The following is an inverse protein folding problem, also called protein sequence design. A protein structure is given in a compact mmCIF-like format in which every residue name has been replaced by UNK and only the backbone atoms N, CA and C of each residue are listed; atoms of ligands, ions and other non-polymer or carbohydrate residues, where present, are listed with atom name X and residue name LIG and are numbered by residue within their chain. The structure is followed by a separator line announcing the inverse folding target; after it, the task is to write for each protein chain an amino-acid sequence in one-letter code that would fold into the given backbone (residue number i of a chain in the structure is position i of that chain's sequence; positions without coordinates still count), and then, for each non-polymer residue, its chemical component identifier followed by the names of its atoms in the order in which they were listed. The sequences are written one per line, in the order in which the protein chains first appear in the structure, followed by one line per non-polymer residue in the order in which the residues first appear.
data_IF_337644243607
#
_entry.id   IF_337644243607
#
_cell.length_a   1.000
_cell.length_b   1.000
_cell.length_c   1.000
_cell.angle_alpha   90.00
_cell.angle_beta   90.00
_cell.angle_gamma   90.00
#
_symmetry.space_group_name_H-M   'P 1'
#
loop_
_entity.id
_entity.type
_entity.pdbx_description
1 polymer ?
#
# COMPACT_ATOMS: atom_id res chain seq x y z
N UNK A 1 -24.54 -10.09 3.70
CA UNK A 1 -23.97 -8.55 3.77
C UNK A 1 -22.49 -8.25 3.53
N UNK A 2 -21.57 -8.28 2.60
CA UNK A 2 -20.29 -8.30 2.36
C UNK A 2 -19.61 -7.09 3.08
N UNK A 3 -20.49 -5.70 3.10
CA UNK A 3 -19.89 -4.11 3.28
C UNK A 3 -20.81 -4.07 4.40
N UNK A 4 -20.62 -3.69 5.31
CA UNK A 4 -21.39 -3.57 6.35
C UNK A 4 -21.18 -2.09 6.84
N UNK A 5 -22.91 -0.86 6.82
CA UNK A 5 -22.50 0.72 6.81
C UNK A 5 -21.82 0.64 8.10
N UNK A 6 -21.19 2.04 8.21
CA UNK A 6 -20.93 2.70 9.63
C UNK A 6 -20.52 3.73 9.64
N UNK A 7 -20.18 4.16 10.70
CA UNK A 7 -19.79 5.93 10.51
C UNK A 7 -18.36 6.20 9.78
N UNK A 8 -18.49 7.13 8.93
CA UNK A 8 -17.37 7.17 8.10
C UNK A 8 -16.89 5.94 7.48
N UNK A 9 -17.69 5.12 7.15
CA UNK A 9 -17.41 4.09 6.01
C UNK A 9 -17.36 4.27 4.22
N UNK A 10 -17.68 5.31 4.17
CA UNK A 10 -16.82 5.94 2.45
C UNK A 10 -15.55 6.35 2.79
N UNK A 11 -14.95 6.89 3.99
CA UNK A 11 -13.35 7.00 4.01
C UNK A 11 -12.77 5.70 4.16
N UNK A 12 -13.23 5.08 5.33
CA UNK A 12 -12.36 3.61 5.85
C UNK A 12 -12.48 2.89 5.10
N UNK A 13 -13.43 2.15 4.29
CA UNK A 13 -13.86 1.04 3.54
C UNK A 13 -14.31 1.19 2.50
N UNK A 14 -15.05 2.33 1.72
CA UNK A 14 -16.63 2.69 0.98
C UNK A 14 -16.31 2.23 -0.82
N UNK A 15 -14.90 2.66 -0.79
CA UNK A 15 -14.37 2.16 -2.58
C UNK A 15 -14.27 0.62 -2.68
N UNK A 16 -15.27 0.51 -3.95
CA UNK A 16 -15.63 -0.55 -5.24
C UNK A 16 -14.84 -0.07 -6.37
N UNK A 17 -14.22 -1.08 -7.26
CA UNK A 17 -12.89 -0.66 -7.95
C UNK A 17 -13.08 -1.85 -8.66
N UNK A 18 -12.73 -1.85 -9.95
CA UNK A 18 -12.58 -3.12 -10.83
C UNK A 18 -10.51 -3.22 -10.55
N UNK A 19 -10.16 -4.19 -11.41
CA UNK A 19 -9.04 -4.44 -11.39
C UNK A 19 -8.05 -3.59 -12.18
N UNK A 20 -8.75 -3.24 -13.22
CA UNK A 20 -8.51 -2.29 -14.31
C UNK A 20 -8.48 -0.86 -13.75
N UNK A 21 -8.84 -0.55 -13.15
CA UNK A 21 -9.33 1.12 -12.56
C UNK A 21 -8.24 1.40 -11.44
N UNK A 22 -8.32 0.48 -10.56
CA UNK A 22 -7.40 0.54 -9.57
C UNK A 22 -5.93 -0.03 -10.11
N UNK A 23 -5.94 -0.97 -10.86
CA UNK A 23 -4.79 -0.60 -11.72
C UNK A 23 -4.11 0.75 -12.33
N UNK A 24 -4.77 1.59 -12.77
CA UNK A 24 -4.86 3.07 -13.26
C UNK A 24 -4.55 3.92 -12.29
N UNK A 25 -5.03 3.48 -11.27
CA UNK A 25 -4.61 4.64 -9.63
C UNK A 25 -3.53 4.17 -9.41
N UNK A 26 -2.50 3.24 -9.67
CA UNK A 26 -1.31 2.56 -9.02
C UNK A 26 -0.51 3.17 -10.19
N UNK A 27 -0.94 3.34 -11.55
CA UNK A 27 -0.05 3.87 -12.89
C UNK A 27 -0.08 5.41 -12.76
N UNK A 28 -1.03 6.06 -11.86
CA UNK A 28 -1.21 7.67 -11.82
C UNK A 28 0.00 7.81 -10.43
N UNK A 29 0.20 6.64 -9.49
CA UNK A 29 0.68 6.91 -7.95
C UNK A 29 2.34 7.06 -8.75
N UNK A 30 2.70 6.12 -9.70
CA UNK A 30 4.28 5.80 -10.28
C UNK A 30 4.28 6.58 -11.29
N UNK A 31 3.42 7.84 -11.88
CA UNK A 31 4.05 8.52 -13.04
C UNK A 31 2.54 9.83 -12.22
N UNK A 32 2.86 10.44 -11.38
CA UNK A 32 1.51 11.57 -11.35
C UNK A 32 2.38 12.57 -12.12
N UNK A 33 3.13 12.80 -12.49
CA UNK A 33 3.41 14.02 -13.81
C UNK A 33 2.51 13.84 -15.23
N UNK A 34 2.15 12.99 -15.10
CA UNK A 34 0.57 12.81 -16.37
C UNK A 34 -0.38 13.68 -15.87
N UNK A 35 -0.61 13.60 -14.30
CA UNK A 35 -1.80 13.93 -13.96
C UNK A 35 -1.72 15.85 -14.29
N UNK A 36 -2.59 16.36 -13.78
CA UNK A 36 -2.93 18.16 -13.24
C UNK A 36 -1.90 18.54 -11.97
N UNK A 37 -1.25 19.68 -12.00
CA UNK A 37 -0.53 20.09 -10.94
C UNK A 37 -1.30 20.05 -9.46
N UNK A 38 -2.80 20.11 -9.08
CA UNK A 38 -3.37 19.54 -7.84
C UNK A 38 -3.05 18.22 -7.55
N UNK A 39 -3.16 17.43 -7.97
CA UNK A 39 -3.46 16.11 -8.33
C UNK A 39 -1.75 15.67 -7.93
N UNK A 40 -0.52 15.87 -9.00
CA UNK A 40 0.54 15.85 -8.86
C UNK A 40 0.82 16.03 -7.42
N UNK A 41 0.67 17.12 -6.65
CA UNK A 41 1.05 17.60 -5.28
C UNK A 41 0.56 16.91 -4.37
N UNK A 42 -0.80 16.15 -4.70
CA UNK A 42 -1.32 15.32 -3.46
C UNK A 42 -1.23 13.78 -3.47
N UNK A 43 -0.36 13.60 -5.01
CA UNK A 43 0.65 12.06 -4.60
C UNK A 43 1.82 12.70 -4.18
N UNK A 44 2.15 13.47 -4.24
CA UNK A 44 3.51 13.54 -3.25
C UNK A 44 3.39 13.53 -2.06
N UNK A 45 2.09 14.10 -1.72
CA UNK A 45 1.82 14.31 0.06
C UNK A 45 1.55 12.64 0.17
N UNK A 46 0.71 11.99 -0.42
CA UNK A 46 0.81 10.63 0.45
C UNK A 46 1.83 9.73 0.22
N UNK A 47 2.56 9.62 -0.40
CA UNK A 47 4.23 9.60 -0.53
C UNK A 47 5.28 9.89 0.53
N UNK A 48 4.65 11.04 0.99
CA UNK A 48 6.11 11.84 2.22
C UNK A 48 6.03 10.43 3.29
N UNK A 49 7.30 10.78 4.05
CA UNK A 49 7.71 9.89 5.00
C UNK A 49 7.28 10.43 6.46
N UNK A 50 6.51 10.34 7.34
CA UNK A 50 6.22 10.60 8.20
C UNK A 50 6.72 10.50 9.68
N UNK A 51 6.63 8.74 9.82
CA UNK A 51 7.22 8.05 10.65
C UNK A 51 7.66 6.74 10.64
N UNK A 52 8.51 6.19 11.47
CA UNK A 52 8.83 4.57 11.07
C UNK A 52 7.88 3.78 12.23
N UNK A 53 7.79 3.07 12.19
CA UNK A 53 7.38 1.77 13.13
C UNK A 53 8.14 0.15 12.48
N UNK A 54 9.53 -0.03 13.12
CA UNK A 54 10.43 -1.02 12.40
C UNK A 54 11.00 -0.35 11.34
N UNK A 55 10.51 -1.38 9.99
CA UNK A 55 11.05 -1.04 8.89
C UNK A 55 10.06 -0.63 8.14
N UNK A 56 8.93 -0.49 8.88
CA UNK A 56 7.68 0.31 7.98
C UNK A 56 7.75 1.86 8.33
N UNK A 57 8.14 2.48 6.78
CA UNK A 57 7.97 4.36 6.91
C UNK A 57 5.96 4.68 6.73
N UNK A 58 5.38 5.18 7.44
CA UNK A 58 4.43 5.51 7.07
C UNK A 58 4.17 6.65 6.57
N UNK A 59 3.24 6.65 5.47
CA UNK A 59 2.76 7.65 4.23
C UNK A 59 1.07 7.95 4.81
N UNK A 60 0.27 9.16 4.03
CA UNK A 60 -0.82 8.87 4.31
C UNK A 60 -1.55 8.03 3.44
N UNK A 61 -1.91 7.10 4.36
CA UNK A 61 -3.18 5.70 3.89
C UNK A 61 -1.84 5.00 3.44
N UNK A 62 -0.53 5.13 2.54
CA UNK A 62 0.19 4.29 2.10
C UNK A 62 1.40 4.08 3.23
N UNK A 63 2.19 2.43 3.07
CA UNK A 63 3.21 1.95 4.05
C UNK A 63 4.36 1.90 2.93
N UNK A 64 5.26 2.31 3.28
CA UNK A 64 6.75 2.12 2.56
C UNK A 64 7.95 1.20 2.99
N UNK A 65 8.28 0.86 2.40
CA UNK A 65 9.48 -0.48 2.60
C UNK A 65 10.21 -0.20 1.80
N UNK A 66 11.82 0.10 2.02
CA UNK A 66 13.27 0.03 1.27
C UNK A 66 13.30 -1.51 0.43
N UNK A 67 13.36 -0.93 -0.88
CA UNK A 67 13.38 -2.23 -1.97
C UNK A 67 15.32 -2.52 -2.34
N UNK A 68 15.05 -3.74 -2.55
CA UNK A 68 14.35 -5.09 -2.53
C UNK A 68 13.82 -5.10 -0.70
N UNK A 69 12.79 -5.55 -0.32
CA UNK A 69 12.34 -5.87 0.81
C UNK A 69 12.13 -7.34 1.08
N UNK A 70 12.21 -8.02 2.03
CA UNK A 70 12.53 -9.50 2.07
C UNK A 70 11.04 -9.91 2.50
N UNK A 71 10.42 -11.59 1.98
CA UNK A 71 9.09 -11.75 2.40
C UNK A 71 9.02 -11.59 3.60
N UNK A 72 9.88 -11.98 4.57
CA UNK A 72 9.45 -12.06 6.28
C UNK A 72 9.23 -10.92 6.74
N UNK A 73 9.87 -9.66 6.19
CA UNK A 73 9.46 -7.90 6.72
C UNK A 73 8.52 -7.82 6.35
N UNK A 74 8.10 -7.87 4.62
CA UNK A 74 6.98 -7.32 4.93
C UNK A 74 5.58 -7.81 5.03
N UNK A 75 5.75 -9.33 5.21
CA UNK A 75 4.77 -9.75 6.51
C UNK A 75 4.60 -9.34 7.64
N UNK A 76 5.54 -9.65 8.63
CA UNK A 76 5.54 -8.92 9.09
C UNK A 76 5.32 -7.56 9.80
N UNK A 77 5.23 -6.64 8.52
CA UNK A 77 4.76 -5.15 8.74
C UNK A 77 3.08 -5.22 8.16
N UNK A 78 2.62 -6.24 7.42
CA UNK A 78 1.48 -6.23 7.14
C UNK A 78 0.75 -7.33 8.27
N UNK A 79 1.06 -7.39 9.33
CA UNK A 79 0.97 -8.78 10.07
C UNK A 79 -0.85 -7.95 10.84
N UNK A 80 -1.34 -9.28 11.57
CA UNK A 80 -2.13 -8.59 12.80
C UNK A 80 -1.95 -7.94 13.96
N UNK A 81 -0.38 -8.14 14.59
CA UNK A 81 0.14 -7.23 15.47
C UNK A 81 0.39 -5.96 14.81
N UNK A 82 0.89 -5.67 13.82
CA UNK A 82 0.50 -4.44 13.56
C UNK A 82 -0.39 -3.51 12.82
N UNK A 83 -1.37 -3.97 12.47
CA UNK A 83 -2.39 -3.62 12.86
C UNK A 83 -3.70 -3.53 13.99
N UNK A 84 -3.81 -4.40 15.02
CA UNK A 84 -4.02 -4.36 16.17
C UNK A 84 -3.39 -3.92 17.62
N UNK A 85 -2.11 -3.63 17.60
CA UNK A 85 -1.33 -3.35 18.39
C UNK A 85 -1.10 -2.24 18.40
N UNK A 86 -0.65 -1.26 19.81
CA UNK A 86 -0.09 0.21 19.68
C UNK A 86 1.56 -0.32 19.50
N UNK A 87 2.23 0.97 19.10
CA UNK A 87 3.72 0.38 18.58
C UNK A 87 3.88 1.72 18.74
N UNK A 88 5.49 2.04 19.30
CA UNK A 88 6.22 3.23 19.31
C UNK A 88 6.41 3.76 18.05
N UNK A 89 6.15 4.38 17.84
CA UNK A 89 6.77 5.61 17.12
C UNK A 89 8.03 6.68 16.55
N UNK A 90 8.70 6.24 15.53
CA UNK A 90 9.92 7.11 15.24
C UNK A 90 9.72 8.28 14.18
N UNK A 91 9.43 9.53 14.71
CA UNK A 91 9.23 10.64 13.81
C UNK A 91 9.99 11.02 13.00
N UNK A 92 10.08 11.21 12.01
CA UNK A 92 10.93 11.63 10.86
C UNK A 92 10.84 13.60 10.66
N UNK A 93 11.36 14.14 10.95
CA UNK A 93 11.21 15.77 11.32
C UNK A 93 12.22 16.62 11.05
N UNK A 94 12.62 17.40 10.06
CA UNK A 94 11.10 17.46 8.64
C UNK A 94 11.07 16.21 8.22
N UNK A 95 9.67 15.91 7.42
CA UNK A 95 9.27 14.44 6.93
C UNK A 95 10.05 14.87 5.78
N UNK A 96 10.85 14.04 5.57
CA UNK A 96 11.57 13.72 4.14
C UNK A 96 10.99 13.35 2.97
N UNK A 97 11.01 14.15 1.77
CA UNK A 97 10.66 13.37 0.66
C UNK A 97 11.22 11.99 0.54
N UNK A 98 10.22 11.28 -0.16
CA UNK A 98 10.82 9.68 -0.18
C UNK A 98 12.01 9.64 -1.25
N UNK A 99 13.20 9.11 -0.84
CA UNK A 99 14.11 8.79 -1.73
C UNK A 99 14.22 7.40 -1.65
N UNK A 100 15.21 7.16 -2.91
CA UNK A 100 15.35 5.72 -3.30
C UNK A 100 14.56 5.02 -4.18
N UNK A 101 14.58 3.52 -3.79
CA UNK A 101 13.72 2.21 -4.80
C UNK A 101 13.35 1.84 -3.28
N UNK A 102 11.63 2.41 -3.26
CA UNK A 102 10.68 1.74 -2.32
C UNK A 102 9.24 1.36 -3.26
N UNK A 103 9.30 -0.13 -2.19
CA UNK A 103 8.00 -0.41 -2.07
C UNK A 103 6.89 0.04 -1.17
N UNK A 104 5.69 0.37 -2.14
CA UNK A 104 4.56 1.19 -1.77
C UNK A 104 3.59 -0.07 -1.93
N UNK A 105 2.79 -0.11 -0.64
CA UNK A 105 1.76 -0.62 -0.47
C UNK A 105 0.55 -0.42 0.68
N UNK A 106 -1.07 -1.35 0.33
CA UNK A 106 -1.48 -1.15 1.33
C UNK A 106 -2.57 -2.96 1.11
N UNK A 107 -2.64 -3.21 1.88
CA UNK A 107 -4.40 -4.29 2.47
C UNK A 107 -5.06 -3.51 2.60
N UNK A 108 -6.82 -4.32 2.35
CA UNK A 108 -8.23 -4.07 2.57
C UNK A 108 -8.66 -5.22 2.94
N UNK A 109 -9.86 -5.23 3.47
CA UNK A 109 -10.64 -6.39 3.83
C UNK A 109 -11.84 -5.92 4.36
N UNK A 110 -12.95 -6.52 3.66
CA UNK A 110 -14.36 -6.38 4.24
C UNK A 110 -14.87 -7.62 4.77
N UNK A 111 -16.09 -7.98 5.16
CA UNK A 111 -16.76 -9.59 5.23
C UNK A 111 -16.21 -10.46 4.20
N UNK A 112 -16.36 -9.94 2.96
CA UNK A 112 -16.60 -10.82 1.86
C UNK A 112 -14.99 -11.06 0.82
N UNK A 113 -14.55 -9.31 0.68
CA UNK A 113 -13.61 -9.47 0.36
C UNK A 113 -11.93 -8.80 0.76
N UNK A 114 -11.13 -9.21 -0.22
CA UNK A 114 -10.03 -9.23 0.10
C UNK A 114 -8.60 -8.18 -0.53
N UNK A 115 -8.46 -7.27 -0.57
CA UNK A 115 -7.58 -6.43 -1.70
C UNK A 115 -6.02 -6.50 -0.77
N UNK A 116 -5.01 -6.66 -2.14
CA UNK A 116 -3.51 -5.63 -1.94
C UNK A 116 -3.57 -5.45 -3.16
N UNK A 117 -2.46 -4.23 -2.80
CA UNK A 117 -1.96 -3.20 -3.85
C UNK A 117 -0.54 -3.21 -3.27
N UNK A 118 0.54 -3.24 -4.22
CA UNK A 118 1.81 -2.83 -3.84
C UNK A 118 2.76 -2.34 -5.02
N UNK A 119 3.65 -1.30 -5.32
CA UNK A 119 4.11 -1.01 -6.53
C UNK A 119 5.45 -0.36 -6.07
N UNK A 120 5.86 -0.69 -7.03
CA UNK A 120 7.57 -0.22 -6.81
C UNK A 120 8.21 1.09 -8.09
N UNK A 121 8.11 2.55 -7.77
CA UNK A 121 7.94 3.34 -8.77
C UNK A 121 8.95 3.16 -9.92
N UNK A 122 10.40 3.36 -9.21
CA UNK A 122 11.52 2.72 -9.34
C UNK A 122 11.90 1.68 -10.28
N UNK A 123 11.12 0.69 -10.54
CA UNK A 123 11.25 -0.06 -11.59
C UNK A 123 9.99 0.15 -12.45
N UNK A 124 9.37 0.60 -12.53
CA UNK A 124 7.50 0.91 -13.05
C UNK A 124 6.73 -0.30 -13.21
N UNK A 125 6.83 -1.08 -12.08
CA UNK A 125 6.04 -2.56 -11.51
C UNK A 125 4.96 -2.20 -10.47
N UNK A 126 3.85 -2.06 -10.92
CA UNK A 126 2.83 -2.27 -10.09
C UNK A 126 2.05 -3.94 -9.84
N UNK A 127 1.18 -3.91 -8.88
CA UNK A 127 0.68 -5.20 -8.76
C UNK A 127 -1.12 -4.72 -8.10
N UNK A 128 -2.04 -5.81 -8.45
CA UNK A 128 -3.36 -5.03 -7.91
C UNK A 128 -3.83 -7.01 -7.81
N UNK A 129 -4.07 -7.07 -6.17
CA UNK A 129 -5.33 -8.66 -6.19
C UNK A 129 -6.38 -8.30 -5.48
N UNK A 130 -7.11 -8.57 -6.53
CA UNK A 130 -8.69 -8.44 -5.48
C UNK A 130 -9.21 -10.05 -5.61
N UNK A 131 -9.68 -10.10 -4.29
CA UNK A 131 -10.36 -11.38 -3.90
C UNK A 131 -11.77 -10.93 -3.56
N UNK A 132 -13.06 -11.96 -4.06
CA UNK A 132 -14.24 -12.00 -3.39
C UNK A 132 -14.35 -13.39 -2.70
N UNK A 133 -13.52 -14.14 -1.63
CA UNK A 133 -13.48 -14.47 -0.76
C UNK A 133 -12.58 -14.01 0.27
N UNK A 134 -12.15 -14.38 1.44
CA UNK A 134 -11.60 -14.37 2.61
C UNK A 134 -10.14 -14.83 2.37
N UNK A 135 -9.44 -14.31 1.61
CA UNK A 135 -7.72 -14.90 1.42
C UNK A 135 -7.21 -13.82 2.68
N UNK A 136 -6.01 -14.59 3.41
CA UNK A 136 -5.59 -14.27 4.32
C UNK A 136 -4.45 -12.59 4.13
N UNK A 137 -3.88 -11.97 4.75
CA UNK A 137 -2.83 -10.90 4.94
C UNK A 137 -2.11 -11.68 4.01
N UNK A 138 -1.45 -12.61 4.98
CA UNK A 138 0.02 -13.05 4.06
C UNK A 138 -0.19 -14.09 3.07
N UNK A 139 -1.21 -14.60 2.61
CA UNK A 139 -1.35 -15.33 1.26
C UNK A 139 -1.19 -14.36 0.27
N UNK A 140 -2.07 -12.67 0.32
CA UNK A 140 -1.60 -11.64 -0.48
C UNK A 140 -0.68 -11.20 -0.32
N UNK A 141 0.25 -10.77 0.46
CA UNK A 141 1.55 -10.35 0.57
C UNK A 141 2.37 -11.28 -0.07
N UNK A 142 2.43 -12.68 0.00
CA UNK A 142 3.13 -13.94 -0.33
C UNK A 142 2.99 -13.80 -1.92
N UNK A 143 2.17 -13.94 -3.28
CA UNK A 143 1.64 -13.84 -4.01
C UNK A 143 2.56 -12.40 -4.70
N UNK A 144 2.00 -11.36 -4.01
CA UNK A 144 2.63 -10.27 -4.65
C UNK A 144 4.02 -10.20 -4.50
N UNK A 145 4.95 -10.52 -3.51
CA UNK A 145 6.25 -10.64 -3.52
C UNK A 145 7.03 -11.92 -4.48
N UNK A 146 6.41 -12.66 -4.43
CA UNK A 146 6.78 -13.68 -5.77
C UNK A 146 6.41 -12.92 -6.85
N UNK A 147 5.64 -12.89 -7.58
CA UNK A 147 5.43 -12.00 -8.83
C UNK A 147 6.28 -10.24 -8.84
N UNK A 148 6.26 -9.84 -7.78
CA UNK A 148 7.55 -8.42 -7.33
C UNK A 148 9.00 -8.96 -7.97
N UNK A 149 9.65 -10.36 -7.59
CA UNK A 149 10.50 -10.89 -7.37
C UNK A 149 10.71 -11.56 -9.41
N UNK A 150 9.50 -11.96 -9.31
CA UNK A 150 9.64 -12.39 -11.04
C UNK A 150 9.78 -11.33 -11.87
N UNK A 151 9.17 -10.09 -11.89
CA UNK A 151 9.58 -9.04 -12.42
C UNK A 151 10.53 -8.00 -12.24
N UNK A 152 11.19 -8.25 -11.24
CA UNK A 152 12.44 -7.67 -10.77
C UNK A 152 13.52 -7.82 -11.20
N UNK A 153 13.18 -9.37 -11.77
CA UNK A 153 14.80 -9.66 -12.58
C UNK A 153 15.65 -9.44 -13.52
#
# INVERSE_FOLDING_TARGET
MRVTPGVLDSEVYGVKTSAADLLRFVEANMHPETLENPLQQAMALTHTAYYNVGDMTQGLGWELYHYPVTLDRLLAGNSTSMAMQAHEVQWLSPPPSPTGDLLINKTGSTGGFGAYVAFVPAKDIGIVILANKNCTIAERVKIAHQVLNALGR
#
